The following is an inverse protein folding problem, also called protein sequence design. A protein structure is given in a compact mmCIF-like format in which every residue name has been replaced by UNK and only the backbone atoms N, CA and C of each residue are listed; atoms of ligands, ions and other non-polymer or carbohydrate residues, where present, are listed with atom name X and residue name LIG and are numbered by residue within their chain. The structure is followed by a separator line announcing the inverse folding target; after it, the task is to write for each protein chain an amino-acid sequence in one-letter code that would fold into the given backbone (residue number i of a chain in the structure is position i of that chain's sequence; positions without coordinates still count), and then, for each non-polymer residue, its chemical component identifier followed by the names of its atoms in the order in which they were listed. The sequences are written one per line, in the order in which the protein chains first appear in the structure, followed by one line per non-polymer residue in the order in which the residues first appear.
data_IF_906538704559
#
_entry.id   IF_906538704559
#
_cell.length_a   1.000
_cell.length_b   1.000
_cell.length_c   1.000
_cell.angle_alpha   90.00
_cell.angle_beta   90.00
_cell.angle_gamma   90.00
#
_symmetry.space_group_name_H-M   'P 1'
#
loop_
_entity.id
_entity.type
_entity.pdbx_description
1 polymer ?
#
# COMPACT_ATOMS: atom_id res chain seq x y z
N UNK A 1 -4.03 -10.73 -19.77
CA UNK A 1 -4.41 -11.45 -19.16
C UNK A 1 -5.04 -11.31 -17.62
N UNK A 2 -5.99 -11.64 -17.39
CA UNK A 2 -6.36 -11.57 -15.91
C UNK A 2 -6.07 -12.61 -14.84
N UNK A 3 -5.16 -11.97 -13.83
CA UNK A 3 -5.01 -12.89 -13.15
C UNK A 3 -6.24 -12.80 -11.93
N UNK A 4 -6.13 -13.57 -10.87
CA UNK A 4 -7.10 -13.43 -9.62
C UNK A 4 -6.68 -12.49 -8.70
N UNK A 5 -7.71 -11.90 -8.39
CA UNK A 5 -7.84 -10.74 -7.15
C UNK A 5 -6.30 -11.41 -5.50
N UNK A 6 -5.72 -10.85 -5.71
CA UNK A 6 -4.80 -11.56 -4.34
C UNK A 6 -5.65 -10.85 -3.08
N UNK A 7 -5.91 -11.76 -1.98
CA UNK A 7 -6.54 -11.60 -1.00
C UNK A 7 -6.38 -12.71 0.14
N UNK A 8 -6.15 -11.87 1.40
CA UNK A 8 -5.99 -12.65 2.86
C UNK A 8 -5.25 -13.79 2.51
N UNK A 9 -6.45 -14.91 2.12
CA UNK A 9 -6.71 -16.24 2.05
C UNK A 9 -5.64 -16.72 0.84
N UNK A 10 -5.56 -16.19 -0.54
CA UNK A 10 -4.55 -16.19 -1.32
C UNK A 10 -3.06 -16.00 -0.27
N UNK A 11 -2.61 -15.28 0.20
CA UNK A 11 -1.65 -14.65 0.75
C UNK A 11 -1.21 -16.09 1.97
N UNK A 12 -2.21 -16.27 2.50
CA UNK A 12 -2.02 -17.43 3.57
C UNK A 12 -1.58 -18.78 2.56
N UNK A 13 -2.13 -19.23 1.81
CA UNK A 13 -2.69 -20.14 0.89
C UNK A 13 -0.75 -20.41 0.92
N UNK A 14 -0.55 -19.18 -0.41
CA UNK A 14 1.39 -19.06 -0.76
C UNK A 14 2.36 -19.39 0.64
N UNK A 15 1.92 -18.84 2.02
CA UNK A 15 2.82 -18.76 3.41
C UNK A 15 2.98 -20.52 3.72
N UNK A 16 1.36 -21.35 3.44
CA UNK A 16 1.08 -22.82 3.50
C UNK A 16 1.79 -23.68 2.71
N UNK A 17 2.07 -23.27 1.52
CA UNK A 17 2.81 -23.73 0.64
C UNK A 17 4.44 -23.77 0.35
N UNK A 18 4.70 -22.59 1.07
CA UNK A 18 6.02 -21.93 0.71
C UNK A 18 6.71 -21.17 -0.48
N UNK A 19 5.59 -20.85 -0.76
CA UNK A 19 5.90 -19.79 -1.90
C UNK A 19 6.46 -18.85 -1.92
N UNK A 20 6.97 -17.90 -2.35
CA UNK A 20 7.29 -16.82 -2.30
C UNK A 20 5.94 -15.72 -2.31
N UNK A 21 5.93 -14.88 -1.55
CA UNK A 21 4.98 -13.35 -1.58
C UNK A 21 5.69 -12.37 -1.75
N UNK A 22 5.42 -11.46 -3.34
CA UNK A 22 5.70 -10.68 -3.57
C UNK A 22 5.62 -9.18 -3.20
N UNK A 23 6.32 -8.47 -2.70
CA UNK A 23 5.85 -6.75 -2.70
C UNK A 23 6.78 -5.78 -3.04
N UNK A 24 5.93 -4.86 -3.39
CA UNK A 24 6.80 -3.55 -3.90
C UNK A 24 6.45 -2.00 -3.74
N UNK A 25 6.66 -1.23 -3.27
CA UNK A 25 6.19 -0.33 -2.79
C UNK A 25 5.79 0.80 -4.09
N UNK A 26 4.54 1.71 -4.31
CA UNK A 26 4.33 2.20 -4.99
C UNK A 26 3.46 3.41 -4.38
N UNK A 27 3.44 4.51 -4.67
CA UNK A 27 3.23 5.75 -4.31
C UNK A 27 1.50 6.67 -5.21
N UNK A 28 1.39 6.06 -6.27
CA UNK A 28 0.16 6.55 -7.50
C UNK A 28 0.14 5.61 -8.35
N UNK A 29 -1.07 6.51 -9.18
CA UNK A 29 -1.66 5.94 -10.02
C UNK A 29 -0.36 4.85 -10.98
N UNK A 30 0.52 5.36 -11.97
CA UNK A 30 0.95 4.63 -12.62
C UNK A 30 2.03 3.50 -12.05
N UNK A 31 2.57 4.19 -10.89
CA UNK A 31 3.85 2.81 -10.30
C UNK A 31 2.83 2.11 -9.63
N UNK A 32 1.65 1.96 -9.06
CA UNK A 32 0.62 0.79 -9.24
C UNK A 32 0.38 0.37 -10.17
N UNK A 33 0.05 0.53 -11.16
CA UNK A 33 -0.34 -0.32 -12.67
C UNK A 33 0.95 -1.02 -12.82
N UNK A 34 2.14 -0.20 -12.95
CA UNK A 34 3.02 -1.43 -13.58
C UNK A 34 3.58 -2.22 -13.19
N UNK A 35 3.30 -2.57 -11.04
CA UNK A 35 3.64 -3.47 -10.36
C UNK A 35 2.55 -4.50 -10.49
N UNK A 36 0.93 -4.22 -10.60
CA UNK A 36 0.15 -5.12 -10.81
C UNK A 36 -0.06 -5.83 -12.25
N UNK A 37 0.44 -4.92 -13.37
CA UNK A 37 1.37 -5.49 -14.40
C UNK A 37 2.27 -6.14 -14.71
N UNK A 38 3.17 -6.11 -13.48
CA UNK A 38 4.20 -7.43 -13.47
C UNK A 38 3.71 -8.15 -12.38
N UNK A 39 2.19 -8.25 -11.74
CA UNK A 39 2.12 -9.67 -11.49
C UNK A 39 2.63 -9.43 -9.62
N UNK A 40 2.89 -8.70 -9.22
CA UNK A 40 3.24 -8.19 -7.68
C UNK A 40 2.24 -8.58 -6.88
N UNK A 41 2.30 -9.35 -5.94
CA UNK A 41 1.18 -9.44 -4.99
C UNK A 41 0.69 -8.65 -3.74
N UNK A 42 1.39 -7.72 -3.54
CA UNK A 42 1.26 -6.58 -2.30
C UNK A 42 1.80 -5.47 -2.90
N UNK A 43 1.57 -4.10 -2.65
CA UNK A 43 1.81 -3.18 -2.99
C UNK A 43 1.42 -2.03 -1.73
N UNK A 44 2.71 -1.96 -0.86
CA UNK A 44 3.11 -0.97 -0.31
C UNK A 44 2.55 0.59 -0.13
N UNK A 45 1.77 1.13 -0.02
CA UNK A 45 1.86 2.43 -0.19
C UNK A 45 2.26 2.80 1.37
N UNK A 46 3.51 3.55 1.60
CA UNK A 46 3.99 3.58 2.71
C UNK A 46 4.34 5.14 2.68
N UNK A 47 4.72 5.73 4.52
CA UNK A 47 4.82 7.20 4.66
C UNK A 47 5.89 7.58 3.82
N UNK A 48 6.84 7.19 3.90
CA UNK A 48 7.78 7.46 3.41
C UNK A 48 7.69 8.28 1.93
N UNK A 49 6.52 7.74 1.56
CA UNK A 49 5.91 9.27 0.46
C UNK A 49 6.39 10.41 0.72
N UNK A 50 5.69 10.86 1.81
CA UNK A 50 6.40 12.11 2.67
C UNK A 50 7.85 12.38 2.20
N UNK A 51 8.52 12.00 1.87
CA UNK A 51 10.16 11.90 2.05
C UNK A 51 10.19 12.06 0.28
N UNK A 52 9.93 11.21 -0.64
CA UNK A 52 10.72 10.33 -1.64
C UNK A 52 9.30 11.70 -2.84
N UNK A 53 8.39 11.62 -2.18
CA UNK A 53 6.95 12.15 -3.69
C UNK A 53 6.83 13.50 -3.24
N UNK A 54 6.23 13.76 -1.50
CA UNK A 54 6.42 15.26 -1.07
C UNK A 54 7.39 16.05 -0.87
N UNK A 55 8.52 15.47 -0.39
CA UNK A 55 10.15 16.17 -0.48
C UNK A 55 10.15 16.78 1.02
N UNK A 56 9.31 16.57 2.04
CA UNK A 56 10.13 16.07 3.36
C UNK A 56 10.78 15.73 3.63
N UNK A 57 11.48 16.32 5.39
CA UNK A 57 12.52 15.73 5.57
C UNK A 57 12.40 14.48 6.10
N UNK A 58 11.06 14.17 6.67
CA UNK A 58 11.09 13.43 7.58
C UNK A 58 9.80 12.77 7.27
N UNK A 59 9.13 11.38 7.86
CA UNK A 59 7.87 10.87 7.55
C UNK A 59 6.76 11.81 8.51
N UNK A 60 7.12 12.79 9.71
CA UNK A 60 6.44 13.03 10.52
C UNK A 60 5.32 13.74 9.88
N UNK A 61 5.35 14.45 8.64
CA UNK A 61 4.28 15.66 8.23
C UNK A 61 3.08 14.85 7.27
N UNK A 62 3.46 13.60 7.20
CA UNK A 62 2.81 12.85 6.46
C UNK A 62 1.49 13.17 7.00
N UNK A 63 0.09 13.30 6.20
CA UNK A 63 -1.28 13.39 7.13
C UNK A 63 -1.80 12.37 6.76
N UNK A 64 -3.27 11.69 7.35
CA UNK A 64 -3.99 10.49 7.23
C UNK A 64 -4.93 11.19 5.65
N UNK A 65 -4.68 12.29 5.24
CA UNK A 65 -5.23 12.52 3.96
C UNK A 65 -4.49 11.95 3.03
N UNK A 66 -2.82 12.86 3.10
CA UNK A 66 -1.55 12.09 2.27
C UNK A 66 -2.03 10.43 2.04
N UNK A 67 -1.79 9.75 2.92
CA UNK A 67 -1.83 8.32 3.10
C UNK A 67 -3.40 7.91 2.35
N UNK A 68 -4.44 8.74 2.54
CA UNK A 68 -5.93 8.17 1.74
C UNK A 68 -5.85 8.37 0.42
N UNK A 69 -4.98 9.91 0.08
CA UNK A 69 -4.76 10.06 -1.57
C UNK A 69 -3.87 8.66 -2.28
N UNK A 70 -3.37 8.86 -1.91
CA UNK A 70 -1.88 8.09 -2.54
C UNK A 70 -2.46 6.88 -2.60
N UNK A 71 -3.36 6.15 -1.31
CA UNK A 71 -3.94 4.32 -1.54
C UNK A 71 -4.71 4.07 -2.71
N UNK A 72 -5.46 5.56 -2.72
CA UNK A 72 -6.69 5.43 -3.54
C UNK A 72 -5.90 5.60 -4.93
N UNK A 73 -5.12 6.00 -5.28
CA UNK A 73 -4.92 6.37 -6.40
C UNK A 73 -3.79 5.13 -6.72
N UNK A 74 -3.06 4.71 -6.11
CA UNK A 74 -2.67 2.91 -6.36
C UNK A 74 -4.05 2.18 -6.77
N UNK A 75 -4.94 2.08 -5.66
CA UNK A 75 -5.69 1.33 -5.68
C UNK A 75 -6.53 1.53 -7.44
N UNK A 76 -6.80 2.56 -7.61
CA UNK A 76 -7.09 2.99 -9.03
C UNK A 76 -6.45 1.92 -10.27
N UNK A 77 -4.72 1.90 -10.04
CA UNK A 77 -4.07 1.34 -10.75
C UNK A 77 -4.20 -0.40 -11.00
N UNK A 78 -4.33 -0.84 -9.68
CA UNK A 78 -4.64 -2.61 -9.67
C UNK A 78 -6.10 -2.86 -9.75
N UNK A 79 -5.52 -3.97 -10.68
CA UNK A 79 -6.99 -5.16 -10.30
C UNK A 79 -6.96 -6.66 -9.68
N UNK A 80 -5.44 -6.69 -9.06
CA UNK A 80 -5.27 -7.78 -8.82
C UNK A 80 -4.34 -8.02 -7.40
N UNK A 81 -3.62 -6.59 -7.38
CA UNK A 81 -2.50 -6.91 -6.54
C UNK A 81 -2.96 -6.18 -5.01
N UNK A 82 -3.03 -6.65 -3.98
CA UNK A 82 -3.26 -6.01 -2.62
C UNK A 82 -2.88 -4.81 -2.47
N UNK A 83 -3.90 -4.04 -1.67
CA UNK A 83 -3.20 -2.88 -1.50
C UNK A 83 -2.70 -2.72 -0.01
N UNK A 84 -1.38 -2.35 0.53
CA UNK A 84 -1.21 -2.16 2.04
C UNK A 84 -1.27 -0.59 1.74
N UNK A 85 -1.38 -0.05 3.32
CA UNK A 85 -1.08 1.09 3.46
C UNK A 85 -0.49 1.76 4.82
N UNK A 86 0.09 2.51 4.72
CA UNK A 86 0.86 2.96 6.13
C UNK A 86 -0.04 3.69 7.38
N UNK A 87 0.11 3.79 8.22
CA UNK A 87 -0.50 4.84 9.37
C UNK A 87 0.20 5.93 9.01
N UNK A 88 -0.30 7.31 9.38
CA UNK A 88 0.70 8.37 9.33
C UNK A 88 1.19 8.25 11.20
N UNK A 89 2.63 9.03 11.22
CA UNK A 89 3.02 9.02 12.62
C UNK A 89 1.91 9.97 13.40
N UNK A 90 1.54 9.25 14.77
CA UNK A 90 0.85 9.81 15.41
C UNK A 90 -0.32 9.52 15.49
N UNK A 91 -1.27 9.04 14.14
CA UNK A 91 -2.43 8.87 13.85
C UNK A 91 -3.10 7.70 14.90
N UNK A 92 -2.40 6.90 15.75
CA UNK A 92 -3.07 5.62 16.45
C UNK A 92 -2.47 5.89 17.46
N UNK A 93 -1.89 6.79 17.80
CA UNK A 93 -1.14 7.23 19.09
C UNK A 93 -1.39 8.34 19.70
N UNK A 94 -2.36 9.32 18.83
CA UNK A 94 -2.83 10.15 19.66
C UNK A 94 -4.18 9.95 20.11
N UNK A 95 -5.06 8.98 19.56
CA UNK A 95 -6.40 8.84 19.98
C UNK A 95 -6.76 7.24 19.38
N UNK A 96 -7.52 6.79 20.31
CA UNK A 96 -7.85 5.23 19.95
C UNK A 96 -8.73 5.10 18.77
N UNK A 97 -9.62 5.98 19.44
CA UNK A 97 -11.14 6.24 18.47
C UNK A 97 -10.32 6.97 16.72
N UNK A 98 -9.70 7.90 16.93
CA UNK A 98 -9.17 8.09 15.14
C UNK A 98 -8.76 6.91 14.35
N UNK A 99 -7.49 6.64 14.97
CA UNK A 99 -6.81 5.08 14.37
C UNK A 99 -7.58 3.89 14.14
N UNK A 100 -9.13 3.87 14.63
CA UNK A 100 -10.16 3.24 14.23
C UNK A 100 -10.59 3.58 12.79
N UNK A 101 -10.94 4.90 12.66
CA UNK A 101 -11.29 5.32 11.71
C UNK A 101 -10.19 4.68 10.36
#
# INVERSE_FOLDING_TARGET
MDRKKVTIPYLQGKKSRGEPITMVTAYDYPGALAADAAGIDLILVGDTLGMVVLGYESTVHVTMDDMIRHAAAAKRGTRASFIVGDMPFLSYQADVSEAIR
#
